data_IF_345167556553
#
_entry.id   IF_345167556553
#
_cell.length_a   1.000
_cell.length_b   1.000
_cell.length_c   1.000
_cell.angle_alpha   90.00
_cell.angle_beta   90.00
_cell.angle_gamma   90.00
#
_symmetry.space_group_name_H-M   'P 1'
#
loop_
_entity.id
_entity.type
_entity.pdbx_description
1 polymer ?
#
# COMPACT_ATOMS: atom_id res chain seq x y z
N UNK A 1 10.17 -13.93 -21.17
CA UNK A 1 10.14 -12.39 -19.77
C UNK A 1 11.58 -12.52 -19.40
N UNK A 2 12.27 -11.85 -19.40
CA UNK A 2 13.76 -11.71 -18.85
C UNK A 2 13.74 -11.98 -16.95
N UNK A 3 14.61 -12.72 -16.51
CA UNK A 3 14.67 -12.60 -15.19
C UNK A 3 14.72 -10.65 -14.70
N UNK A 4 14.71 -9.74 -14.66
CA UNK A 4 14.68 -8.50 -15.06
C UNK A 4 13.18 -7.73 -15.00
N UNK A 5 12.99 -8.12 -16.31
CA UNK A 5 10.91 -7.75 -16.51
C UNK A 5 10.52 -8.48 -15.22
N UNK A 6 10.22 -9.57 -15.22
CA UNK A 6 10.07 -10.53 -14.24
C UNK A 6 9.79 -9.45 -12.51
N UNK A 7 11.18 -9.67 -12.07
CA UNK A 7 11.61 -8.95 -11.00
C UNK A 7 10.90 -7.69 -10.91
N UNK A 8 10.76 -6.52 -12.15
CA UNK A 8 9.85 -5.85 -12.05
C UNK A 8 8.37 -5.37 -12.07
N UNK A 9 8.05 -6.51 -12.54
CA UNK A 9 6.76 -6.65 -13.00
C UNK A 9 6.47 -7.56 -11.37
N UNK A 10 6.56 -7.95 -10.59
CA UNK A 10 6.79 -8.82 -9.02
C UNK A 10 6.72 -7.40 -8.20
N UNK A 11 7.88 -6.47 -8.14
CA UNK A 11 8.11 -5.59 -7.34
C UNK A 11 6.36 -4.18 -7.62
N UNK A 12 6.55 -4.24 -8.76
CA UNK A 12 5.19 -3.30 -9.45
C UNK A 12 3.91 -3.75 -8.61
N UNK A 13 3.93 -5.01 -8.56
CA UNK A 13 2.47 -6.01 -8.12
C UNK A 13 2.85 -5.72 -6.44
N UNK A 14 3.70 -4.95 -5.54
CA UNK A 14 3.73 -4.63 -4.44
C UNK A 14 4.55 -5.95 -3.63
N UNK A 15 4.92 -6.91 -4.23
CA UNK A 15 5.43 -8.15 -3.82
C UNK A 15 6.94 -7.39 -3.08
N UNK A 16 7.15 -8.45 -1.56
CA UNK A 16 8.32 -8.28 -0.93
C UNK A 16 9.27 -8.55 -1.45
N UNK A 17 10.66 -7.90 -1.08
CA UNK A 17 12.31 -8.29 -1.97
C UNK A 17 12.54 -9.73 -1.61
N UNK A 18 12.36 -10.12 -0.49
CA UNK A 18 12.11 -11.82 -0.64
C UNK A 18 12.02 -12.43 -0.70
N UNK A 19 10.33 -12.29 -0.94
CA UNK A 19 9.67 -13.18 -2.25
C UNK A 19 10.07 -12.54 -4.04
N UNK A 20 10.64 -11.88 -4.15
CA UNK A 20 11.02 -11.37 -5.33
C UNK A 20 12.64 -12.14 -5.39
N UNK A 21 13.08 -12.18 -4.29
CA UNK A 21 14.33 -13.01 -4.62
C UNK A 21 13.88 -14.47 -4.54
N UNK A 22 13.14 -15.21 -4.02
CA UNK A 22 13.01 -16.65 -4.27
C UNK A 22 12.42 -16.96 -5.69
N UNK A 23 11.27 -15.97 -6.01
CA UNK A 23 10.37 -16.52 -7.47
C UNK A 23 11.65 -16.58 -8.86
N UNK A 24 12.48 -15.46 -8.82
CA UNK A 24 13.47 -15.00 -10.05
C UNK A 24 14.74 -15.51 -9.39
N UNK A 25 15.05 -16.54 -8.20
CA UNK A 25 16.61 -16.83 -8.12
C UNK A 25 17.67 -15.74 -7.96
N UNK A 26 16.94 -13.90 -8.14
CA UNK A 26 17.97 -13.05 -8.19
C UNK A 26 18.57 -12.94 -6.33
N UNK A 27 19.53 -11.92 -6.25
CA UNK A 27 20.07 -11.66 -4.74
C UNK A 27 19.10 -10.34 -4.87
N UNK A 28 18.81 -9.79 -3.20
CA UNK A 28 18.66 -8.21 -3.07
C UNK A 28 19.69 -7.80 -3.63
N UNK A 29 20.83 -7.62 -3.70
CA UNK A 29 22.25 -6.27 -4.11
C UNK A 29 21.52 -6.38 -5.80
N UNK A 30 21.66 -7.95 -6.32
CA UNK A 30 20.74 -7.59 -7.90
C UNK A 30 19.52 -6.86 -8.81
N UNK A 31 18.58 -6.99 -7.29
CA UNK A 31 17.49 -6.19 -7.76
C UNK A 31 17.95 -4.37 -7.55
N UNK A 32 18.60 -4.42 -6.43
CA UNK A 32 19.08 -2.61 -6.60
C UNK A 32 19.55 -2.43 -7.37
N UNK A 33 20.76 -3.21 -7.98
CA UNK A 33 21.61 -2.88 -9.02
C UNK A 33 20.36 -2.69 -10.32
N UNK A 34 19.86 -3.40 -10.77
CA UNK A 34 18.72 -3.37 -11.32
C UNK A 34 17.95 -1.71 -11.64
N UNK A 35 17.14 -1.93 -10.12
CA UNK A 35 16.29 -0.98 -10.11
C UNK A 35 17.31 0.37 -10.54
N UNK A 36 18.69 0.50 -10.10
CA UNK A 36 19.29 1.67 -9.88
C UNK A 36 19.75 1.73 -11.90
N UNK A 37 20.17 0.76 -12.37
CA UNK A 37 20.43 0.92 -13.79
C UNK A 37 18.94 1.03 -14.95
N UNK A 38 17.47 0.69 -14.19
CA UNK A 38 16.40 0.88 -15.06
C UNK A 38 16.03 2.38 -15.01
N UNK A 39 16.41 3.01 -13.84
CA UNK A 39 16.52 4.65 -13.27
C UNK A 39 17.29 5.56 -13.68
N UNK A 40 18.06 4.77 -14.34
CA UNK A 40 19.38 5.69 -15.25
C UNK A 40 18.83 5.52 -16.72
N UNK A 41 17.93 4.86 -17.17
CA UNK A 41 17.10 4.38 -18.20
C UNK A 41 16.21 5.00 -18.27
N UNK A 42 15.53 6.12 -17.59
CA UNK A 42 14.18 6.37 -17.25
C UNK A 42 13.00 5.50 -16.88
N UNK A 43 13.64 4.25 -16.38
CA UNK A 43 12.01 3.31 -16.15
C UNK A 43 12.80 3.36 -14.49
N UNK A 44 11.19 4.35 -13.97
CA UNK A 44 11.10 4.75 -12.34
C UNK A 44 10.38 3.25 -11.73
N UNK A 45 10.64 2.38 -11.35
CA UNK A 45 10.05 1.13 -10.73
C UNK A 45 9.21 1.53 -9.37
N UNK A 46 9.21 2.54 -8.72
CA UNK A 46 8.62 3.04 -7.75
C UNK A 46 7.37 3.97 -7.99
N UNK A 47 7.91 4.63 -9.36
CA UNK A 47 6.82 5.62 -10.10
C UNK A 47 5.76 4.69 -10.76
N UNK A 48 6.03 3.14 -11.27
CA UNK A 48 5.24 2.45 -11.54
C UNK A 48 4.77 1.80 -10.62
N UNK A 49 4.95 1.58 -9.58
CA UNK A 49 4.09 0.82 -8.48
C UNK A 49 2.89 1.82 -8.02
N UNK A 50 3.59 3.13 -7.69
CA UNK A 50 1.98 4.27 -7.73
C UNK A 50 1.49 4.60 -8.69
N UNK A 51 1.97 3.89 -9.80
CA UNK A 51 1.12 3.89 -10.74
C UNK A 51 -0.10 3.14 -10.97
N UNK A 52 0.55 2.01 -10.55
CA UNK A 52 -0.69 0.29 -10.38
C UNK A 52 -1.02 0.71 -9.35
N UNK A 53 -0.82 1.15 -8.38
CA UNK A 53 -1.45 1.17 -6.56
C UNK A 53 -2.83 2.42 -7.21
N UNK A 54 -2.20 3.38 -8.46
CA UNK A 54 -3.70 4.56 -8.69
C UNK A 54 -4.36 4.10 -9.56
N UNK A 55 -4.26 2.17 -10.26
CA UNK A 55 -4.94 2.10 -11.25
C UNK A 55 -5.64 1.04 -10.52
N UNK A 56 -6.40 1.70 -8.94
CA UNK A 56 -7.62 0.91 -8.04
C UNK A 56 -8.71 0.93 -8.53
N UNK A 57 -8.79 1.59 -9.83
CA UNK A 57 -10.19 1.24 -10.71
C UNK A 57 -10.16 -0.38 -10.72
N UNK A 58 -9.25 -0.92 -10.94
CA UNK A 58 -9.09 -2.38 -11.10
C UNK A 58 -9.33 -2.81 -9.65
N UNK A 59 -9.36 -2.30 -8.57
CA UNK A 59 -9.80 -2.70 -7.15
C UNK A 59 -11.38 -2.61 -7.24
N UNK A 60 -12.15 -1.74 -8.13
CA UNK A 60 -13.27 -1.96 -7.43
C UNK A 60 -13.87 -3.18 -8.50
N UNK A 61 -13.02 -3.56 -9.79
CA UNK A 61 -13.50 -5.07 -10.57
C UNK A 61 -13.03 -6.11 -9.45
N UNK A 62 -12.02 -6.21 -8.70
CA UNK A 62 -11.95 -7.17 -7.29
C UNK A 62 -12.61 -7.30 -6.69
N UNK A 63 -13.51 -6.27 -5.95
CA UNK A 63 -14.47 -6.03 -5.12
C UNK A 63 -15.80 -6.48 -5.98
N UNK A 64 -15.99 -6.57 -6.84
CA UNK A 64 -17.21 -6.86 -7.47
C UNK A 64 -17.18 -8.10 -7.88
N UNK A 65 -15.57 -8.61 -7.81
CA UNK A 65 -15.47 -10.25 -8.30
C UNK A 65 -15.58 -10.92 -6.74
N UNK A 66 -14.99 -10.46 -5.83
CA UNK A 66 -15.23 -11.24 -4.33
C UNK A 66 -16.81 -10.65 -3.74
N UNK A 67 -17.51 -9.79 -4.28
CA UNK A 67 -18.58 -9.40 -3.42
C UNK A 67 -20.10 -10.91 -4.57
N UNK A 68 -19.83 -10.72 -5.83
CA UNK A 68 -20.06 -11.90 -6.39
C UNK A 68 -20.02 -13.11 -6.09
N UNK A 69 -18.68 -14.07 -5.72
CA UNK A 69 -18.28 -14.74 -5.08
C UNK A 69 -19.06 -14.97 -3.51
N UNK A 70 -19.09 -13.62 -2.83
CA UNK A 70 -19.41 -13.79 -1.30
C UNK A 70 -21.30 -14.65 -1.75
N UNK A 71 -22.02 -13.77 -2.72
CA UNK A 71 -23.34 -13.59 -3.11
C UNK A 71 -23.89 -14.94 -3.35
N UNK A 72 -22.53 -15.73 -4.05
CA UNK A 72 -22.61 -17.24 -4.73
C UNK A 72 -22.72 -18.14 -3.73
N UNK A 73 -22.23 -17.72 -2.53
CA UNK A 73 -21.69 -18.82 -1.36
C UNK A 73 -22.93 -18.89 -0.33
N UNK A 74 -23.38 -17.21 0.02
CA UNK A 74 -24.63 -16.97 0.93
C UNK A 74 -25.67 -17.42 0.39
N UNK A 75 -26.18 -17.68 -1.37
CA UNK A 75 -27.05 -18.45 -2.24
C UNK A 75 -26.92 -20.10 -1.83
N UNK A 76 -25.98 -20.25 -2.19
CA UNK A 76 -25.54 -21.84 -1.67
C UNK A 76 -25.41 -22.08 -0.53
N UNK A 77 -25.64 -21.37 0.81
CA UNK A 77 -26.24 -21.52 2.29
C UNK A 77 -27.34 -21.21 2.31
N UNK A 78 -28.35 -20.33 1.49
CA UNK A 78 -29.77 -19.83 1.94
C UNK A 78 -30.45 -21.52 1.01
N UNK A 79 -30.13 -22.23 0.06
CA UNK A 79 -30.51 -23.25 -0.12
C UNK A 79 -30.91 -24.30 0.35
N UNK A 80 -28.96 -24.86 0.83
CA UNK A 80 -28.72 -25.70 1.85
C UNK A 80 -29.97 -25.15 3.52
N UNK A 81 -30.25 -24.19 3.64
CA UNK A 81 -31.15 -23.85 4.69
C UNK A 81 -32.98 -24.36 3.88
N UNK A 82 -32.63 -24.23 3.29
CA UNK A 82 -34.14 -24.48 2.36
C UNK A 82 -34.49 -26.11 2.52
N UNK A 83 -33.32 -26.98 2.39
CA UNK A 83 -33.03 -28.23 2.27
C UNK A 83 -33.33 -28.82 3.40
N UNK A 84 -32.93 -28.02 5.40
CA UNK A 84 -32.99 -28.16 6.39
C UNK A 84 -31.57 -29.15 6.41
N UNK A 85 -30.06 -28.85 6.14
CA UNK A 85 -29.59 -29.59 6.50
C UNK A 85 -28.41 -28.41 6.68
N UNK A 86 -29.03 -27.03 7.89
CA UNK A 86 -28.24 -26.25 8.27
C UNK A 86 -27.77 -26.74 9.63
N UNK A 87 -26.57 -26.79 9.52
CA UNK A 87 -25.33 -27.24 11.01
C UNK A 87 -25.37 -25.67 11.66
N UNK A 88 -25.10 -25.69 13.05
CA UNK A 88 -24.77 -25.08 13.32
C UNK A 88 -23.59 -23.90 13.42
N UNK A 89 -22.78 -24.65 12.61
CA UNK A 89 -21.30 -24.17 12.29
C UNK A 89 -21.67 -23.49 10.97
N UNK A 90 -22.20 -23.80 10.27
CA UNK A 90 -22.53 -23.21 8.54
C UNK A 90 -23.35 -22.17 9.24
N UNK A 91 -23.60 -21.99 10.64
CA UNK A 91 -24.11 -20.41 10.41
C UNK A 91 -23.11 -19.38 11.33
N UNK A 92 -22.38 -19.90 12.33
CA UNK A 92 -21.48 -19.40 13.15
C UNK A 92 -20.54 -18.61 11.97
N UNK A 93 -19.86 -19.91 10.77
CA UNK A 93 -18.91 -19.58 9.17
C UNK A 93 -19.49 -17.66 9.00
N UNK A 94 -20.84 -18.48 8.60
CA UNK A 94 -21.92 -16.42 7.92
C UNK A 94 -21.23 -15.57 9.14
N UNK A 95 -21.26 -15.64 10.02
CA UNK A 95 -21.41 -14.58 11.00
C UNK A 95 -19.78 -13.81 10.90
N UNK A 96 -19.01 -15.23 11.11
CA UNK A 96 -17.71 -14.74 11.24
C UNK A 96 -17.04 -14.06 9.46
N UNK A 97 -18.06 -14.43 8.21
CA UNK A 97 -17.73 -13.89 6.85
C UNK A 97 -18.46 -12.33 7.03
N UNK A 98 -19.44 -12.10 7.46
CA UNK A 98 -20.16 -11.22 7.29
C UNK A 98 -19.34 -9.93 8.54
N UNK A 99 -19.03 -10.74 9.71
CA UNK A 99 -17.90 -9.57 10.41
C UNK A 99 -16.59 -8.91 9.43
N UNK A 100 -15.74 -10.09 9.12
CA UNK A 100 -14.53 -9.98 8.99
C UNK A 100 -14.87 -8.63 7.12
N UNK A 101 -15.83 -8.89 6.38
CA UNK A 101 -16.09 -8.10 5.30
C UNK A 101 -16.85 -6.60 6.06
N UNK A 102 -17.60 -6.63 7.02
CA UNK A 102 -17.48 -5.25 7.62
C UNK A 102 -16.14 -4.72 7.96
N UNK A 103 -15.61 -5.38 8.93
CA UNK A 103 -14.42 -5.15 9.14
C UNK A 103 -13.47 -4.38 8.71
N UNK A 104 -13.81 -5.14 7.33
CA UNK A 104 -12.97 -4.55 6.22
C UNK A 104 -13.05 -3.19 5.16
N UNK A 105 -14.53 -3.47 5.03
CA UNK A 105 -15.80 -2.09 4.51
C UNK A 105 -15.37 -0.74 5.67
N UNK A 106 -15.59 -1.16 6.94
CA UNK A 106 -15.55 -0.18 7.93
C UNK A 106 -13.92 0.87 7.77
N UNK A 107 -14.50 2.27 7.58
CA UNK A 107 -13.60 3.07 7.00
C UNK A 107 -12.73 3.13 8.49
N UNK A 108 -11.19 2.95 7.92
CA UNK A 108 -10.60 3.29 9.14
C UNK A 108 -10.61 4.27 8.78
N UNK A 109 -10.61 5.43 10.26
CA UNK A 109 -10.70 6.72 10.47
C UNK A 109 -9.28 6.76 10.37
N UNK A 110 -8.71 6.81 9.37
CA UNK A 110 -7.29 7.75 8.70
C UNK A 110 -7.44 9.38 9.04
N UNK A 111 -7.07 9.78 10.36
CA UNK A 111 -6.81 11.05 10.43
C UNK A 111 -6.30 11.38 9.61
N UNK A 112 -6.61 11.88 8.34
CA UNK A 112 -5.49 12.60 7.64
C UNK A 112 -4.54 13.87 7.33
N UNK A 113 -5.47 14.45 8.84
CA UNK A 113 -4.90 15.83 9.00
C UNK A 113 -3.57 15.16 10.18
N UNK A 114 -3.85 14.52 11.19
CA UNK A 114 -3.46 13.85 12.30
C UNK A 114 -1.87 13.28 11.42
N UNK A 115 -2.39 12.46 10.02
CA UNK A 115 -1.19 11.39 9.00
C UNK A 115 -0.37 12.58 8.21
N UNK A 116 -0.61 14.07 7.59
CA UNK A 116 -0.27 15.51 7.40
C UNK A 116 0.23 15.59 8.17
N UNK A 117 0.06 15.99 9.42
CA UNK A 117 0.90 16.49 10.48
C UNK A 117 2.03 15.89 10.43
N UNK A 118 2.17 14.38 11.17
CA UNK A 118 3.25 13.65 10.99
C UNK A 118 4.23 13.62 10.16
N UNK A 119 3.93 13.27 9.18
CA UNK A 119 4.36 13.71 7.68
C UNK A 119 5.49 15.16 7.43
N UNK A 120 4.34 16.29 7.96
CA UNK A 120 5.35 17.50 7.81
C UNK A 120 6.82 17.65 9.18
N UNK A 121 6.33 16.77 9.97
CA UNK A 121 6.86 16.76 11.41
C UNK A 121 8.50 16.11 10.75
N UNK A 122 8.20 14.75 10.46
CA UNK A 122 9.26 14.53 10.07
C UNK A 122 9.97 14.60 9.13
N UNK A 123 9.53 15.14 7.61
CA UNK A 123 10.23 16.13 6.99
C UNK A 123 10.81 17.26 7.48
N UNK A 124 10.47 18.27 8.09
CA UNK A 124 10.93 19.30 8.81
C UNK A 124 12.61 18.53 9.59
N UNK A 125 11.95 17.82 10.40
CA UNK A 125 13.08 17.19 11.15
C UNK A 125 14.02 16.42 10.30
N UNK A 126 13.88 15.94 9.18
CA UNK A 126 14.86 15.58 8.42
C UNK A 126 15.43 16.59 7.70
N UNK A 127 15.15 17.45 7.06
CA UNK A 127 15.97 18.54 6.89
C UNK A 127 17.08 19.45 8.06
N UNK A 128 16.57 19.38 8.96
CA UNK A 128 17.30 19.98 10.26
C UNK A 128 18.05 18.83 10.65
N UNK A 129 18.34 17.42 10.02
CA UNK A 129 19.26 16.80 10.43
C UNK A 129 20.14 16.52 9.47
N UNK A 130 19.69 17.24 8.26
CA UNK A 130 20.97 17.10 6.92
C UNK A 130 21.93 18.64 7.09
N UNK A 131 21.24 19.58 7.50
CA UNK A 131 21.17 20.97 7.72
C UNK A 131 22.04 20.90 8.94
N UNK A 132 22.15 20.29 9.86
CA UNK A 132 23.10 20.53 11.34
C UNK A 132 24.49 20.59 11.27
N UNK A 133 25.06 20.42 10.46
CA UNK A 133 26.63 20.54 10.00
C UNK A 133 27.17 22.33 9.19
N UNK A 134 25.97 22.53 8.82
CA UNK A 134 25.90 24.03 7.70
C UNK A 134 25.24 24.64 8.60
N UNK A 135 25.75 25.43 8.95
CA UNK A 135 25.45 26.98 9.72
C UNK A 135 24.50 27.64 8.92
N UNK A 136 25.29 28.33 8.10
CA UNK A 136 24.23 29.30 6.56
C UNK A 136 23.18 29.10 6.74
N UNK A 137 22.82 27.25 6.71
CA UNK A 137 21.61 26.54 6.01
C UNK A 137 20.69 26.53 7.73
N UNK A 138 21.14 26.11 8.86
CA UNK A 138 20.85 26.45 9.92
C UNK A 138 20.38 27.98 10.34
N UNK A 139 21.04 29.13 10.27
CA UNK A 139 20.43 30.37 10.42
C UNK A 139 19.29 30.89 9.32
N UNK A 140 20.17 30.35 8.31
CA UNK A 140 18.30 30.74 7.46
C UNK A 140 17.24 29.70 7.80
N UNK A 141 17.07 28.86 8.09
CA UNK A 141 16.12 27.83 8.75
C UNK A 141 15.43 28.72 9.91
N UNK A 142 16.28 28.61 10.77
CA UNK A 142 16.23 29.46 12.29
C UNK A 142 15.18 30.74 11.73
N UNK A 143 15.77 31.85 10.75
CA UNK A 143 15.12 32.77 10.26
C UNK A 143 14.03 32.67 9.62
N UNK A 144 13.51 31.94 9.23
CA UNK A 144 12.32 31.60 8.46
C UNK A 144 11.43 30.22 9.01
N UNK A 145 11.58 30.19 10.53
CA UNK A 145 10.98 28.99 10.89
C UNK A 145 9.33 29.03 11.17
N UNK A 146 9.04 30.49 11.38
CA UNK A 146 7.73 30.46 11.28
C UNK A 146 6.90 30.83 10.04
N UNK A 147 7.36 31.31 9.38
CA UNK A 147 7.29 31.07 7.52
C UNK A 147 7.18 29.62 7.14
N UNK A 148 8.06 28.54 7.33
CA UNK A 148 8.12 27.50 6.96
C UNK A 148 7.02 26.61 7.79
N UNK A 149 7.20 26.78 8.96
CA UNK A 149 5.70 26.61 9.82
C UNK A 149 3.99 26.81 9.17
N UNK A 150 3.99 28.11 9.20
CA UNK A 150 2.73 28.26 8.39
C UNK A 150 2.40 28.23 7.31
N UNK A 151 3.51 28.03 5.93
CA UNK A 151 3.42 27.13 4.91
C UNK A 151 2.98 25.69 4.72
N UNK A 152 3.38 25.05 5.24
CA UNK A 152 3.38 23.20 5.91
C UNK A 152 2.50 22.98 6.76
N UNK A 153 1.93 23.66 7.36
CA UNK A 153 0.92 22.99 8.85
C UNK A 153 -0.25 23.64 8.75
N UNK A 154 -0.65 24.54 7.38
CA UNK A 154 -1.85 24.89 7.01
C UNK A 154 -3.35 24.55 6.80
#
# INVERSE_FOLDING_TARGET
>A
MSKRELARNLFVQGKSLEDICVLTGLTRQGIYYMKKDDFGKGIDWEGLKLAALRDEKDLENKEAIFLNALIAEFDKFLKAASENELSIEVLENLNRYAKTYWAIKAPQKIDIKALNLQTCKKTISSIIELAKNNEVVCEWLSDNSDLIISKVLK
#
